data_IF_495622080932
#
_entry.id   IF_495622080932
#
_cell.length_a   1.000
_cell.length_b   1.000
_cell.length_c   1.000
_cell.angle_alpha   90.00
_cell.angle_beta   90.00
_cell.angle_gamma   90.00
#
_symmetry.space_group_name_H-M   'P 1'
#
loop_
_entity.id
_entity.type
_entity.pdbx_description
1 polymer ?
#
# COMPACT_ATOMS: atom_id res chain seq x y z
N UNK A 1 9.86 7.17 -9.99
CA UNK A 1 9.67 5.60 -9.79
C UNK A 1 9.62 5.40 -8.37
N UNK A 2 8.57 4.70 -7.43
CA UNK A 2 8.67 4.85 -6.07
C UNK A 2 9.54 3.49 -5.78
N UNK A 3 10.22 3.86 -4.89
CA UNK A 3 10.59 2.35 -4.05
C UNK A 3 9.83 2.43 -2.65
N UNK A 4 10.06 1.21 -2.16
CA UNK A 4 9.83 0.67 -0.99
C UNK A 4 10.05 1.77 0.17
N UNK A 5 11.71 1.91 0.30
CA UNK A 5 11.48 3.10 1.11
C UNK A 5 10.86 4.21 0.76
N UNK A 6 10.80 5.33 -0.21
CA UNK A 6 9.42 6.13 -0.41
C UNK A 6 7.99 5.66 0.38
N UNK A 7 7.59 4.78 -0.28
CA UNK A 7 6.43 4.23 0.46
C UNK A 7 6.33 3.86 2.00
N UNK A 8 7.26 4.00 2.66
CA UNK A 8 7.15 3.51 3.88
C UNK A 8 7.41 5.16 4.44
N UNK A 9 8.11 6.17 3.67
CA UNK A 9 8.41 7.24 4.33
C UNK A 9 6.98 8.08 4.08
N UNK A 10 5.88 7.48 3.22
CA UNK A 10 4.67 8.06 2.45
C UNK A 10 3.79 7.97 4.35
N UNK A 11 4.00 6.70 4.28
CA UNK A 11 3.17 6.12 5.93
C UNK A 11 3.58 6.96 6.83
N UNK A 12 4.75 7.15 7.27
CA UNK A 12 5.28 7.53 8.08
C UNK A 12 4.97 9.34 8.08
N UNK A 13 5.16 9.83 7.01
CA UNK A 13 4.75 11.39 7.08
C UNK A 13 3.38 11.28 6.82
N UNK A 14 2.32 10.72 6.71
CA UNK A 14 0.96 10.87 6.89
C UNK A 14 0.75 10.31 8.37
N UNK A 15 0.71 9.59 9.22
CA UNK A 15 0.34 8.99 9.98
C UNK A 15 1.24 8.40 11.20
N UNK A 16 2.27 8.34 11.07
CA UNK A 16 3.39 8.42 11.91
C UNK A 16 3.81 6.77 12.24
N UNK A 17 3.15 6.13 11.40
CA UNK A 17 2.97 4.69 11.18
C UNK A 17 3.40 3.78 10.60
N UNK A 18 4.58 2.60 10.66
CA UNK A 18 4.65 2.17 9.90
C UNK A 18 3.52 0.78 9.54
N UNK A 19 1.84 1.05 9.08
CA UNK A 19 1.14 0.67 8.64
C UNK A 19 1.32 -1.03 7.89
N UNK A 20 0.71 -1.80 7.82
CA UNK A 20 0.91 -2.92 6.81
C UNK A 20 -0.03 -2.38 5.55
N UNK A 21 0.75 -3.22 4.52
CA UNK A 21 0.11 -2.55 3.23
C UNK A 21 -0.18 -3.87 2.59
N UNK A 22 -1.36 -4.31 2.02
CA UNK A 22 -1.66 -5.21 1.05
C UNK A 22 -2.07 -4.77 -0.27
N UNK A 23 -1.83 -5.53 -1.22
CA UNK A 23 -2.64 -5.52 -2.79
C UNK A 23 -3.74 -6.45 -2.46
N UNK A 24 -4.96 -6.19 -2.75
CA UNK A 24 -6.05 -7.33 -2.92
C UNK A 24 -6.58 -6.74 -4.51
N UNK A 25 -7.04 -7.73 -5.28
CA UNK A 25 -8.04 -7.98 -6.23
C UNK A 25 -9.28 -8.32 -6.14
N UNK A 26 -10.01 -7.55 -6.45
CA UNK A 26 -12.00 -7.93 -5.91
C UNK A 26 -12.20 -7.50 -7.22
N UNK A 27 -13.16 -8.54 -8.01
CA UNK A 27 -14.02 -8.28 -9.24
C UNK A 27 -13.18 -7.74 -9.98
N UNK A 28 -12.24 -8.07 -10.37
CA UNK A 28 -11.05 -7.43 -11.64
C UNK A 28 -10.46 -5.69 -11.06
N UNK A 29 -10.71 -5.34 -10.13
CA UNK A 29 -10.18 -4.67 -9.51
C UNK A 29 -9.21 -4.38 -8.92
N UNK A 30 -7.79 -3.76 -8.66
CA UNK A 30 -6.72 -3.51 -7.05
C UNK A 30 -7.04 -2.59 -6.89
N UNK A 31 -6.57 -3.07 -5.87
CA UNK A 31 -6.99 -2.10 -4.05
C UNK A 31 -5.82 -2.26 -3.09
N UNK A 32 -5.14 -1.22 -2.89
CA UNK A 32 -4.12 -0.91 -2.31
C UNK A 32 -4.84 -0.75 -0.74
N UNK A 33 -4.66 -1.43 0.40
CA UNK A 33 -5.28 -1.83 1.51
C UNK A 33 -4.40 -0.95 2.52
N UNK A 34 -4.14 -0.40 2.90
CA UNK A 34 -3.64 0.46 4.51
C UNK A 34 -4.19 -0.33 5.64
N UNK A 35 -3.36 -1.48 6.43
CA UNK A 35 -4.37 -1.95 7.45
C UNK A 35 -4.12 -1.81 9.06
N UNK A 36 -4.53 -1.61 9.37
CA UNK A 36 -4.12 -1.34 11.07
C UNK A 36 -2.98 -1.89 11.59
N UNK A 37 -2.76 -2.83 11.44
CA UNK A 37 -1.74 -3.32 12.04
C UNK A 37 -0.45 -2.53 11.75
N UNK A 38 0.42 -2.69 12.49
CA UNK A 38 2.00 -1.96 12.27
C UNK A 38 2.94 -2.43 12.88
N UNK A 39 4.02 -2.03 12.09
CA UNK A 39 5.60 -2.76 12.27
C UNK A 39 6.12 -2.36 13.64
N UNK A 40 5.96 -1.63 14.67
CA UNK A 40 6.32 -0.99 16.26
C UNK A 40 4.90 -2.16 16.90
N UNK A 41 4.33 -2.55 16.43
CA UNK A 41 2.91 -3.12 17.15
C UNK A 41 4.15 -4.60 17.66
N UNK A 42 3.85 -4.66 18.97
CA UNK A 42 4.37 -5.87 19.50
C UNK A 42 3.97 -7.58 18.66
N UNK A 43 2.69 -7.92 18.49
CA UNK A 43 2.06 -8.88 17.99
C UNK A 43 2.16 -8.32 16.25
N UNK A 44 3.05 -7.94 15.52
CA UNK A 44 3.17 -7.91 14.20
C UNK A 44 4.02 -8.84 13.60
N UNK A 45 3.11 -9.81 12.59
CA UNK A 45 3.95 -10.82 12.36
C UNK A 45 5.23 -10.56 11.67
N UNK A 46 5.67 -9.81 10.91
CA UNK A 46 6.67 -9.14 10.35
C UNK A 46 8.03 -8.80 11.21
N UNK A 47 9.33 -9.56 10.40
CA UNK A 47 9.95 -8.56 10.95
C UNK A 47 10.60 -7.36 10.26
N UNK A 48 11.36 -6.70 10.61
CA UNK A 48 11.45 -5.36 10.21
C UNK A 48 11.79 -5.44 8.15
N UNK A 49 12.47 -6.48 8.41
CA UNK A 49 12.73 -7.00 6.63
C UNK A 49 11.92 -7.05 6.15
N UNK A 50 11.05 -8.19 6.28
CA UNK A 50 10.04 -8.50 5.92
C UNK A 50 9.38 -7.91 5.58
N UNK A 51 9.12 -6.84 6.62
CA UNK A 51 8.14 -5.51 6.32
C UNK A 51 8.78 -4.75 4.81
N UNK A 52 10.04 -4.06 4.64
CA UNK A 52 10.42 -3.65 3.97
C UNK A 52 10.76 -4.37 2.62
N UNK A 53 11.29 -6.05 2.78
CA UNK A 53 11.28 -6.74 1.72
C UNK A 53 9.38 -6.17 0.73
N UNK A 54 8.35 -6.52 1.31
CA UNK A 54 6.87 -6.30 1.35
C UNK A 54 6.61 -5.10 0.48
N UNK A 55 6.91 -3.82 1.11
CA UNK A 55 6.94 -2.61 0.65
C UNK A 55 7.31 -2.33 -0.55
N UNK A 56 8.71 -3.50 -0.99
CA UNK A 56 9.24 -3.08 -1.80
C UNK A 56 8.52 -3.76 -3.06
N UNK A 57 8.00 -4.81 -2.63
CA UNK A 57 7.72 -5.95 -3.59
C UNK A 57 6.01 -5.18 -4.24
N UNK A 58 5.47 -4.25 -3.29
CA UNK A 58 4.23 -3.70 -3.91
C UNK A 58 4.37 -2.13 -4.65
N UNK A 59 6.03 -1.35 -4.12
CA UNK A 59 6.34 -0.12 -4.70
C UNK A 59 6.22 -1.02 -6.52
N UNK A 60 7.50 -2.28 -6.80
CA UNK A 60 7.79 -2.50 -7.84
C UNK A 60 6.06 -2.79 -8.68
N UNK A 61 5.31 -3.45 -8.22
CA UNK A 61 3.82 -3.61 -9.01
C UNK A 61 3.29 -2.91 -9.18
N UNK A 62 3.45 -1.37 -8.44
CA UNK A 62 3.01 -0.08 -8.56
C UNK A 62 3.42 0.88 -9.71
N UNK A 63 4.80 0.46 -9.71
CA UNK A 63 5.76 1.11 -10.61
C UNK A 63 4.81 0.39 -11.93
N UNK A 64 5.21 -0.85 -12.10
CA UNK A 64 4.82 -1.93 -13.63
C UNK A 64 2.88 -1.08 -13.90
N UNK A 65 2.66 -0.69 -12.77
CA UNK A 65 1.04 -0.38 -13.37
C UNK A 65 1.05 0.87 -13.67
N UNK A 66 1.72 1.77 -13.20
CA UNK A 66 1.53 3.29 -13.39
C UNK A 66 0.83 4.13 -12.32
N UNK A 67 0.83 3.05 -11.12
CA UNK A 67 -0.03 3.61 -10.29
C UNK A 67 0.17 3.96 -8.90
N UNK A 68 1.44 4.13 -8.52
CA UNK A 68 2.45 5.32 -7.96
C UNK A 68 2.24 6.11 -7.38
N UNK A 69 1.66 7.19 -8.59
CA UNK A 69 0.96 8.65 -8.39
C UNK A 69 -0.29 8.30 -8.16
N UNK A 70 -0.97 7.66 -8.33
CA UNK A 70 -2.18 7.79 -8.07
C UNK A 70 -2.24 7.08 -6.34
N UNK A 71 -1.43 6.63 -5.94
CA UNK A 71 -1.16 5.64 -4.29
C UNK A 71 -0.86 7.00 -3.52
N UNK A 72 0.23 7.94 -4.19
CA UNK A 72 0.93 8.96 -3.56
C UNK A 72 -0.35 9.85 -3.02
N UNK A 73 -0.58 10.21 -4.50
CA UNK A 73 -2.07 11.33 -4.75
C UNK A 73 -2.95 11.14 -3.16
N UNK A 74 -3.57 9.78 -3.49
CA UNK A 74 -4.29 9.50 -2.55
C UNK A 74 -3.94 9.91 -0.87
N UNK A 75 -2.93 8.98 -0.74
CA UNK A 75 -2.55 8.80 0.72
C UNK A 75 -2.63 10.77 1.21
N UNK A 76 -1.85 11.20 0.14
CA UNK A 76 -1.16 12.67 0.47
C UNK A 76 -2.80 13.71 0.93
N UNK A 77 -3.54 13.27 -0.10
CA UNK A 77 -4.67 14.03 0.46
C UNK A 77 -6.05 13.56 1.37
N UNK A 78 -5.82 12.11 1.17
CA UNK A 78 -7.23 11.68 2.35
C UNK A 78 -6.96 12.01 3.77
N UNK A 79 -8.09 11.82 3.87
CA UNK A 79 -8.63 12.10 5.95
C UNK A 79 -8.95 10.77 6.55
N UNK A 80 -8.75 9.90 5.37
CA UNK A 80 -9.25 8.77 6.40
C UNK A 80 -7.79 8.27 6.57
N UNK A 81 -7.74 7.09 7.93
CA UNK A 81 -6.85 6.65 8.86
C UNK A 81 -7.10 5.47 8.79
N UNK A 82 -6.21 4.57 9.14
CA UNK A 82 -6.37 3.08 9.37
C UNK A 82 -7.01 3.01 10.96
N UNK A 83 -8.05 1.61 11.06
CA UNK A 83 -8.63 1.91 12.17
C UNK A 83 -8.79 -0.01 12.29
N UNK A 84 -8.56 -0.41 13.91
CA UNK A 84 -9.11 -1.33 13.84
C UNK A 84 -10.13 -1.65 13.23
N UNK A 85 -9.67 -2.79 12.26
CA UNK A 85 -11.05 -3.45 11.16
C UNK A 85 -11.69 -2.88 10.42
N UNK A 86 -10.82 -1.93 10.33
CA UNK A 86 -11.11 -0.55 8.67
C UNK A 86 -9.65 -0.53 8.03
N UNK A 87 -9.57 -0.86 6.88
CA UNK A 87 -8.40 -0.58 6.26
C UNK A 87 -8.78 0.51 5.29
N UNK A 88 -7.73 1.26 5.17
CA UNK A 88 -8.10 2.75 4.00
C UNK A 88 -7.59 2.31 2.98
N UNK A 89 -8.72 1.76 1.74
CA UNK A 89 -8.28 0.73 0.40
C UNK A 89 -8.86 2.13 -0.34
N UNK A 90 -7.51 1.42 -1.58
CA UNK A 90 -7.33 2.91 -2.30
C UNK A 90 -7.46 2.09 -3.77
N UNK A 91 -8.20 2.61 -4.68
CA UNK A 91 -8.42 1.37 -5.99
C UNK A 91 -7.21 1.94 -6.67
N UNK A 92 -6.64 1.31 -7.19
CA UNK A 92 -5.79 1.57 -8.58
C UNK A 92 -6.24 1.45 -9.69
N UNK A 93 -6.60 2.86 -10.73
CA UNK A 93 -7.15 2.38 -11.77
C UNK A 93 -5.94 2.02 -13.17
N UNK A 94 -6.03 0.52 -13.45
CA UNK A 94 -5.14 0.39 -14.59
C UNK A 94 -5.80 0.39 -16.20
N UNK A 95 -6.59 1.24 -15.97
CA UNK A 95 -7.30 1.51 -17.18
C UNK A 95 -7.48 -0.31 -18.13
N UNK A 96 -7.34 -0.10 -18.93
CA UNK A 96 -6.99 -1.58 -20.05
C UNK A 96 -6.16 -2.46 -19.90
N UNK A 97 -5.35 -2.41 -18.90
CA UNK A 97 -4.13 -3.22 -18.23
C UNK A 97 -4.73 -4.45 -17.67
N UNK A 98 -6.46 -3.77 -17.07
CA UNK A 98 -6.45 -4.54 -15.84
C UNK A 98 -6.80 -6.24 -15.96
N UNK A 99 -6.71 -6.60 -17.11
CA UNK A 99 -6.69 -7.91 -17.62
C UNK A 99 -5.65 -8.19 -17.86
N UNK A 100 -4.57 -7.47 -18.16
CA UNK A 100 -3.12 -8.25 -18.33
C UNK A 100 -2.31 -8.67 -16.86
N UNK A 101 -3.02 -8.19 -15.72
CA UNK A 101 -2.40 -8.05 -14.76
C UNK A 101 -2.75 -8.92 -13.32
N UNK A 102 -2.50 -10.15 -13.12
CA UNK A 102 -2.98 -11.48 -12.59
C UNK A 102 -2.03 -11.28 -11.14
N UNK A 103 -2.56 -11.05 -9.84
CA UNK A 103 -2.14 -11.27 -8.70
C UNK A 103 -2.14 -12.32 -7.86
#
# INVERSE_FOLDING_TARGET
>A
MMTGEQLHQLLLDKWGCSYDVQLRKVKGKIFVQVMWKYLEQASFPLSPQEYAENLNAIANYLNAWNGAEQLKSFIEKTRERPRLGKAVSIQVDLGERTSEWIL
#
